data_IF_317432011668
#
_entry.id   IF_317432011668
#
_cell.length_a   1.000
_cell.length_b   1.000
_cell.length_c   1.000
_cell.angle_alpha   90.00
_cell.angle_beta   90.00
_cell.angle_gamma   90.00
#
_symmetry.space_group_name_H-M   'P 1'
#
loop_
_entity.id
_entity.type
_entity.pdbx_description
1 polymer ?
#
# COMPACT_ATOMS: atom_id res chain seq x y z
N UNK A 1 -14.27 0.33 8.75
CA UNK A 1 -13.20 1.40 8.03
C UNK A 1 -12.03 1.12 7.49
N UNK A 2 -11.59 0.09 8.79
CA UNK A 2 -9.92 -1.22 8.36
C UNK A 2 -9.95 -1.73 6.94
N UNK A 3 -11.03 -2.26 6.85
CA UNK A 3 -11.18 -3.17 5.76
C UNK A 3 -11.51 -2.16 4.58
N UNK A 4 -12.44 -1.50 4.48
CA UNK A 4 -11.99 -0.24 3.55
C UNK A 4 -11.24 0.36 3.28
N UNK A 5 -9.97 0.57 4.05
CA UNK A 5 -8.62 0.72 3.58
C UNK A 5 -7.94 0.11 3.22
N UNK A 6 -7.79 -1.21 3.57
CA UNK A 6 -6.98 -2.42 2.75
C UNK A 6 -7.36 -2.32 1.39
N UNK A 7 -9.17 -2.56 1.27
CA UNK A 7 -9.67 -2.91 -0.15
C UNK A 7 -9.13 -1.53 -0.91
N UNK A 8 -9.36 -0.21 -0.46
CA UNK A 8 -8.64 1.06 -1.35
C UNK A 8 -7.72 0.60 -1.44
N UNK A 9 -6.69 0.48 -0.60
CA UNK A 9 -4.88 0.03 -1.08
C UNK A 9 -4.92 -1.33 -2.12
N UNK A 10 -5.59 -2.31 -1.87
CA UNK A 10 -5.50 -3.30 -2.63
C UNK A 10 -5.85 -3.26 -4.08
N UNK A 11 -7.16 -2.08 -4.61
CA UNK A 11 -7.41 -1.70 -5.48
C UNK A 11 -6.62 -0.93 -6.30
N UNK A 12 -5.65 -0.03 -5.53
CA UNK A 12 -4.91 1.08 -6.10
C UNK A 12 -3.48 0.34 -6.95
N UNK A 13 -3.34 -0.65 -6.06
CA UNK A 13 -2.01 -1.74 -6.41
C UNK A 13 -2.10 -2.67 -7.24
N UNK A 14 -3.56 -2.88 -7.29
CA UNK A 14 -4.18 -3.65 -8.75
C UNK A 14 -3.79 -2.69 -10.09
N UNK A 15 -4.78 -1.85 -9.76
CA UNK A 15 -4.68 -0.65 -11.12
C UNK A 15 -3.50 -0.23 -11.47
N UNK A 16 -2.26 0.13 -10.14
CA UNK A 16 -1.37 1.06 -10.72
C UNK A 16 -0.70 0.40 -12.15
N UNK A 17 -0.03 1.62 -12.47
CA UNK A 17 1.02 1.34 -13.93
C UNK A 17 2.44 0.48 -13.63
N UNK A 18 2.47 0.83 -12.21
CA UNK A 18 3.67 0.75 -11.20
C UNK A 18 3.82 -0.39 -10.76
N UNK A 19 5.00 -1.08 -10.66
CA UNK A 19 4.93 -2.11 -10.06
C UNK A 19 5.07 -2.05 -8.49
N UNK A 20 6.10 -0.81 -7.85
CA UNK A 20 6.35 -0.55 -6.61
C UNK A 20 5.87 0.98 -6.04
N UNK A 21 5.12 1.66 -5.63
CA UNK A 21 4.44 3.04 -5.34
C UNK A 21 5.16 3.52 -3.74
N UNK A 22 5.08 4.62 -3.45
CA UNK A 22 5.29 5.24 -2.30
C UNK A 22 4.44 5.47 -1.48
N UNK A 23 4.65 5.16 -0.04
CA UNK A 23 3.32 4.94 0.74
C UNK A 23 2.78 6.68 0.99
N UNK A 24 2.67 7.52 0.13
CA UNK A 24 2.45 9.16 -0.12
C UNK A 24 1.27 8.90 -1.35
N UNK A 25 1.67 7.76 -2.39
CA UNK A 25 0.78 7.28 -3.45
C UNK A 25 -0.32 6.47 -2.87
N UNK A 26 -0.19 5.73 -1.91
CA UNK A 26 -1.14 5.02 -1.06
C UNK A 26 -2.02 6.19 -0.81
N UNK A 27 -1.18 7.11 0.63
CA UNK A 27 -2.18 8.03 1.39
C UNK A 27 -3.07 9.09 0.18
N UNK A 28 -2.80 9.18 -0.75
CA UNK A 28 -3.57 9.73 -1.45
C UNK A 28 -4.52 9.11 -2.18
N UNK A 29 -4.49 7.73 -2.90
CA UNK A 29 -5.48 7.25 -3.16
C UNK A 29 -6.14 6.32 -2.30
N UNK A 30 -6.25 6.06 -1.06
CA UNK A 30 -7.14 6.02 -0.08
C UNK A 30 -8.09 6.97 0.13
N UNK A 31 -7.07 8.31 0.13
CA UNK A 31 -7.93 9.79 0.72
C UNK A 31 -8.97 9.98 -0.35
N UNK A 32 -8.45 9.87 -1.54
CA UNK A 32 -9.71 10.24 -2.92
C UNK A 32 -10.54 9.29 -2.71
N UNK A 33 -11.05 7.97 -2.23
CA UNK A 33 -12.11 7.32 -1.84
C UNK A 33 -12.73 7.44 -0.13
N UNK A 34 -11.59 7.91 0.62
CA UNK A 34 -12.53 7.79 1.99
C UNK A 34 -11.20 9.00 2.70
N UNK A 35 -11.77 10.79 2.39
CA UNK A 35 -11.67 11.51 2.88
C UNK A 35 -10.65 11.61 4.47
N UNK A 36 -11.97 10.90 5.12
CA UNK A 36 -11.21 11.14 6.42
C UNK A 36 -10.36 10.44 7.25
N UNK A 37 -9.80 9.35 6.17
CA UNK A 37 -8.84 8.34 6.41
C UNK A 37 -7.47 9.55 7.00
N UNK A 38 -6.87 8.61 8.23
CA UNK A 38 -5.47 9.23 8.59
C UNK A 38 -4.48 8.35 8.12
N UNK A 39 -3.22 9.27 7.71
CA UNK A 39 -1.80 8.97 7.83
C UNK A 39 -1.71 7.42 8.51
N UNK A 40 -1.91 7.35 9.95
CA UNK A 40 -1.40 6.19 10.89
C UNK A 40 -2.52 4.87 10.40
N UNK A 41 -3.59 5.16 9.79
CA UNK A 41 -5.00 3.77 9.91
C UNK A 41 -4.30 3.39 8.52
N UNK A 42 -3.98 3.88 7.30
CA UNK A 42 -3.29 3.44 6.29
C UNK A 42 -1.90 3.03 6.44
N UNK A 43 -1.23 3.57 6.99
CA UNK A 43 -0.15 2.91 7.61
C UNK A 43 0.20 1.71 8.02
N UNK A 44 -0.95 1.69 9.16
CA UNK A 44 -1.09 0.33 9.67
C UNK A 44 -1.78 -0.73 8.86
N UNK A 45 -2.99 -0.24 7.54
CA UNK A 45 -3.19 -1.04 6.90
C UNK A 45 -2.29 -1.46 5.81
N UNK A 46 -1.40 -0.87 5.38
CA UNK A 46 -0.51 -1.36 4.78
C UNK A 46 0.50 -2.39 4.78
N UNK A 47 0.99 -2.51 6.29
CA UNK A 47 1.31 -3.34 7.45
C UNK A 47 1.11 -4.19 7.71
N UNK A 48 -0.86 -4.36 7.83
CA UNK A 48 -1.41 -5.71 8.11
C UNK A 48 -1.18 -6.76 6.49
N UNK A 49 -1.27 -5.31 5.48
CA UNK A 49 -1.48 -6.10 4.06
C UNK A 49 -0.19 -6.81 3.68
N UNK A 50 0.72 -6.37 4.37
CA UNK A 50 2.40 -7.25 4.11
C UNK A 50 2.42 -8.22 4.56
N UNK A 51 2.01 -8.13 6.22
CA UNK A 51 2.06 -9.83 7.28
C UNK A 51 0.29 -10.44 6.67
N UNK A 52 -0.34 -10.36 6.09
CA UNK A 52 -0.99 -10.91 4.81
C UNK A 52 -0.83 -11.71 3.63
N UNK A 53 0.90 -11.10 2.98
CA UNK A 53 1.27 -11.42 1.81
C UNK A 53 0.66 -11.20 1.05
N UNK A 54 -0.31 -9.47 0.86
CA UNK A 54 -0.87 -8.80 -0.59
C UNK A 54 0.28 -8.06 -0.81
N UNK A 55 0.76 -7.45 0.24
CA UNK A 55 1.71 -6.36 -0.01
C UNK A 55 3.25 -6.76 0.10
N UNK A 56 4.05 -6.27 -0.75
CA UNK A 56 5.39 -6.45 -0.29
C UNK A 56 5.82 -5.05 -0.36
N UNK A 57 6.80 -5.04 0.90
CA UNK A 57 7.27 -3.62 1.75
C UNK A 57 8.89 -3.70 0.86
N UNK A 58 9.07 -2.37 0.65
CA UNK A 58 10.60 -1.89 0.11
C UNK A 58 11.00 -1.15 0.67
N UNK A 59 12.51 -0.85 1.31
CA UNK A 59 13.26 0.14 2.28
C UNK A 59 13.82 0.64 1.05
N UNK A 60 13.43 2.07 0.99
CA UNK A 60 14.02 3.16 0.02
C UNK A 60 15.28 4.31 0.57
N UNK A 61 15.91 3.57 1.94
CA UNK A 61 16.56 4.68 2.46
C UNK A 61 15.73 5.31 3.74
N UNK A 62 15.09 6.96 3.24
CA UNK A 62 14.52 7.78 4.56
C UNK A 62 13.23 7.23 3.79
N UNK A 63 12.58 6.65 2.84
CA UNK A 63 11.07 6.57 2.48
C UNK A 63 11.11 4.88 2.30
N UNK A 64 9.74 4.46 2.10
CA UNK A 64 8.85 3.36 2.25
C UNK A 64 8.34 3.09 0.91
N UNK A 65 8.36 2.27 0.24
CA UNK A 65 7.89 1.90 -1.28
C UNK A 65 7.07 0.07 -0.34
N UNK A 66 5.68 0.29 -1.51
CA UNK A 66 4.97 -1.24 -1.41
C UNK A 66 4.89 -1.25 -2.53
N UNK A 67 4.19 -2.75 -3.34
CA UNK A 67 3.83 -3.11 -4.43
C UNK A 67 3.10 -4.53 -4.49
N UNK A 68 2.33 -4.71 -4.96
CA UNK A 68 0.89 -6.02 -5.06
C UNK A 68 2.01 -7.08 -4.98
N UNK A 69 1.76 -8.41 -4.30
CA UNK A 69 2.58 -9.78 -4.79
C UNK A 69 1.99 -10.36 -5.32
N UNK A 70 2.88 -10.96 -6.32
CA UNK A 70 2.42 -11.48 -7.70
C UNK A 70 2.60 -10.62 -9.08
N UNK A 71 2.91 -9.08 -9.18
CA UNK A 71 2.87 -8.72 -10.23
C UNK A 71 4.62 -8.40 -10.57
N UNK A 72 4.97 -9.85 -10.50
CA UNK A 72 7.16 -9.82 -10.99
C UNK A 72 7.57 -8.86 -10.34
N UNK A 73 6.97 -8.51 -8.67
CA UNK A 73 7.91 -7.94 -7.43
C UNK A 73 8.21 -9.23 -6.12
N UNK A 74 9.55 -9.50 -6.05
CA UNK A 74 10.01 -9.87 -4.87
C UNK A 74 10.20 -8.96 -3.84
N UNK A 75 10.84 -9.26 -2.63
CA UNK A 75 10.97 -8.55 -1.38
C UNK A 75 12.81 -8.74 -1.70
N UNK A 76 12.87 -7.29 -1.32
CA UNK A 76 14.39 -6.89 -1.46
C UNK A 76 15.02 -7.78 -0.42
N UNK A 77 15.52 -8.71 -0.55
CA UNK A 77 16.61 -9.50 0.78
C UNK A 77 17.89 -8.79 1.73
#
# INVERSE_FOLDING_TARGET
MMEDIKAAILDFAANSKKSKFYFKDLEKAVQAKIPDAKAREIKKAATELVNEEKLIYFSTGSTTMYGLKGRGITEDE
#
